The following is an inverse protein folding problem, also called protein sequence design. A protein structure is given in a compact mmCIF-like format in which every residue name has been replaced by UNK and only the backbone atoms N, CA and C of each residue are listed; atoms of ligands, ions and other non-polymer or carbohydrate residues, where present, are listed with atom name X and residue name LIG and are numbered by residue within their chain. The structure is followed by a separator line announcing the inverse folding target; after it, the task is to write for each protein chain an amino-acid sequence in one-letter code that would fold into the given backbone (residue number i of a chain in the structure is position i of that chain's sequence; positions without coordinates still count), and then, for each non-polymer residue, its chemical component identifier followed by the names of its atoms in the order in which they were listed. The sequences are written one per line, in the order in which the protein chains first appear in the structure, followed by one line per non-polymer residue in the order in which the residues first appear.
data_IF_519283844022
#
_entry.id   IF_519283844022
#
_cell.length_a   1.000
_cell.length_b   1.000
_cell.length_c   1.000
_cell.angle_alpha   90.00
_cell.angle_beta   90.00
_cell.angle_gamma   90.00
#
_symmetry.space_group_name_H-M   'P 1'
#
loop_
_entity.id
_entity.type
_entity.pdbx_description
1 polymer ?
#
# COMPACT_ATOMS: atom_id res chain seq x y z
N UNK A 1 -19.53 -2.38 10.95
CA UNK A 1 -19.69 -2.69 9.15
C UNK A 1 -19.32 -3.81 8.45
N UNK A 2 -20.31 -4.96 8.09
CA UNK A 2 -20.12 -5.65 7.27
C UNK A 2 -20.40 -5.61 6.19
N UNK A 3 -19.37 -5.38 5.40
CA UNK A 3 -19.39 -5.34 4.23
C UNK A 3 -20.05 -6.54 3.43
N UNK A 4 -21.21 -6.77 3.25
CA UNK A 4 -21.20 -8.05 2.45
C UNK A 4 -20.84 -8.12 0.92
N UNK A 5 -20.31 -9.12 0.85
CA UNK A 5 -20.01 -9.31 -0.89
C UNK A 5 -21.07 -9.42 -1.67
N UNK A 6 -21.37 -8.62 -2.41
CA UNK A 6 -22.74 -8.82 -3.32
C UNK A 6 -22.59 -10.05 -4.11
N UNK A 7 -23.76 -10.85 -4.57
CA UNK A 7 -23.78 -12.07 -4.62
C UNK A 7 -23.83 -11.78 -6.60
N UNK A 8 -22.92 -12.65 -6.80
CA UNK A 8 -22.74 -12.72 -8.42
C UNK A 8 -21.20 -12.14 -9.05
N UNK A 9 -21.11 -11.24 -9.74
CA UNK A 9 -19.64 -10.96 -11.22
C UNK A 9 -18.57 -10.20 -10.05
N UNK A 10 -17.86 -10.93 -9.72
CA UNK A 10 -16.82 -10.39 -8.48
C UNK A 10 -15.89 -10.14 -9.70
N UNK A 11 -15.21 -9.08 -9.08
CA UNK A 11 -14.02 -8.38 -9.67
C UNK A 11 -13.13 -9.28 -8.85
N UNK A 12 -11.66 -10.04 -9.79
CA UNK A 12 -11.09 -10.60 -9.08
C UNK A 12 -9.93 -9.70 -8.47
N UNK A 13 -10.02 -9.63 -7.25
CA UNK A 13 -8.68 -9.24 -6.48
C UNK A 13 -7.86 -9.88 -5.54
N UNK A 14 -6.07 -9.50 -5.97
CA UNK A 14 -5.75 -10.33 -4.69
C UNK A 14 -5.23 -9.34 -3.72
N UNK A 15 -5.29 -9.73 -2.07
CA UNK A 15 -4.31 -8.95 -1.54
C UNK A 15 -3.13 -9.59 -0.74
N UNK A 16 -2.04 -9.01 -0.60
CA UNK A 16 -0.93 -9.46 -0.02
C UNK A 16 0.18 -8.43 0.82
N UNK A 17 0.77 -8.70 1.73
CA UNK A 17 1.86 -7.61 2.45
C UNK A 17 2.82 -7.76 1.94
N UNK A 18 3.31 -6.31 1.40
CA UNK A 18 4.89 -6.22 1.26
C UNK A 18 5.24 -4.83 1.87
N UNK A 19 6.52 -5.95 2.63
CA UNK A 19 6.95 -4.98 3.84
C UNK A 19 6.41 -4.70 4.82
N UNK A 20 5.84 -3.16 4.76
CA UNK A 20 5.18 -2.63 5.87
C UNK A 20 3.65 -2.82 5.59
N UNK A 21 3.69 -2.72 4.23
CA UNK A 21 2.28 -2.38 3.54
C UNK A 21 1.39 -3.50 3.00
N UNK A 22 0.21 -3.05 2.73
CA UNK A 22 -0.87 -4.04 2.37
C UNK A 22 -1.08 -3.58 1.40
N UNK A 23 -1.03 -4.52 0.01
CA UNK A 23 -1.12 -4.06 -1.15
C UNK A 23 -2.40 -4.97 -1.62
N UNK A 24 -3.49 -4.32 -2.45
CA UNK A 24 -4.87 -4.81 -2.95
C UNK A 24 -4.68 -4.59 -4.13
N UNK A 25 -4.79 -5.60 -5.29
CA UNK A 25 -4.31 -5.28 -6.68
C UNK A 25 -5.73 -5.86 -7.36
N UNK A 26 -6.54 -4.94 -7.79
CA UNK A 26 -7.76 -5.58 -8.78
C UNK A 26 -7.57 -5.71 -10.09
N UNK A 27 -7.97 -6.76 -10.70
CA UNK A 27 -7.97 -7.03 -12.16
C UNK A 27 -8.11 -5.85 -13.24
N UNK A 28 -9.21 -5.41 -13.23
CA UNK A 28 -9.22 -3.75 -13.38
C UNK A 28 -8.51 -2.71 -13.49
N UNK A 29 -6.95 -3.42 -12.88
CA UNK A 29 -6.35 -2.31 -13.22
C UNK A 29 -5.97 -1.62 -12.13
N UNK A 30 -6.64 -1.64 -11.11
CA UNK A 30 -6.63 -0.55 -9.57
C UNK A 30 -5.90 -1.42 -8.54
N UNK A 31 -5.50 -0.53 -8.19
CA UNK A 31 -3.78 -0.93 -6.88
C UNK A 31 -4.07 -0.26 -5.96
N UNK A 32 -4.60 -0.49 -4.85
CA UNK A 32 -4.56 0.00 -3.11
C UNK A 32 -3.11 -0.36 -2.51
N UNK A 33 -2.07 0.61 -1.99
CA UNK A 33 -1.40 0.54 -0.60
C UNK A 33 -1.49 1.10 0.24
N UNK A 34 -1.45 0.57 1.13
CA UNK A 34 -1.87 1.00 2.27
C UNK A 34 -0.90 0.25 3.35
N UNK A 35 -0.30 1.56 4.36
CA UNK A 35 0.75 1.70 5.66
C UNK A 35 0.19 0.87 6.71
N UNK A 36 -1.20 0.62 6.45
CA UNK A 36 -1.81 -0.22 8.06
C UNK A 36 -1.83 1.37 8.84
N UNK A 37 -1.98 2.48 8.84
CA UNK A 37 -2.11 3.63 9.34
C UNK A 37 -3.03 4.56 8.35
N UNK A 38 -2.26 5.78 7.82
CA UNK A 38 -3.25 7.05 7.95
C UNK A 38 -2.60 7.12 6.05
N UNK A 39 -1.41 6.51 5.57
CA UNK A 39 -0.81 6.65 4.23
C UNK A 39 -1.61 5.92 3.18
N UNK A 40 -2.46 6.35 2.39
CA UNK A 40 -2.90 5.10 1.49
C UNK A 40 -2.77 5.89 -0.08
N UNK A 41 -1.48 4.70 -1.04
CA UNK A 41 -1.35 5.16 -2.41
C UNK A 41 -2.32 4.45 -3.61
N UNK A 42 -2.64 5.14 -4.23
CA UNK A 42 -3.78 4.86 -5.05
C UNK A 42 -2.97 4.81 -6.91
N UNK A 43 -3.07 3.69 -7.33
CA UNK A 43 -2.47 3.85 -8.71
C UNK A 43 -3.46 3.40 -9.98
N UNK A 44 -3.70 4.08 -10.63
CA UNK A 44 -4.77 3.91 -11.90
C UNK A 44 -3.66 2.87 -13.43
N UNK A 45 -4.44 1.96 -13.47
CA UNK A 45 -3.98 1.67 -15.10
C UNK A 45 -4.02 2.86 -15.67
N UNK A 46 -3.20 3.00 -17.13
CA UNK A 46 -3.17 4.15 -18.23
C UNK A 46 -4.83 4.79 -18.81
N UNK A 47 -5.75 3.49 -18.71
CA UNK A 47 -6.76 3.62 -19.27
C UNK A 47 -7.60 4.03 -18.81
N UNK A 48 -7.35 4.87 -17.23
CA UNK A 48 -8.24 5.58 -16.76
C UNK A 48 -7.88 7.33 -16.34
N UNK A 49 -6.95 7.65 -18.00
CA UNK A 49 -6.88 8.57 -18.22
C UNK A 49 -7.62 9.21 -18.49
N UNK A 50 -7.82 10.98 -17.60
CA UNK A 50 -8.69 11.66 -18.02
C UNK A 50 -10.64 10.79 -17.44
N UNK A 51 -10.81 9.68 -17.27
CA UNK A 51 -12.21 9.23 -16.64
C UNK A 51 -12.00 9.10 -15.20
N UNK A 52 -11.84 9.46 -14.46
CA UNK A 52 -11.80 9.74 -13.25
C UNK A 52 -12.04 11.18 -12.63
N UNK A 53 -12.27 11.37 -11.18
CA UNK A 53 -12.96 12.38 -10.97
C UNK A 53 -12.60 11.97 -9.39
N UNK A 54 -12.70 12.91 -8.48
CA UNK A 54 -12.64 13.35 -6.96
C UNK A 54 -11.14 14.20 -6.37
N UNK A 55 -10.96 13.94 -4.69
CA UNK A 55 -9.97 14.58 -4.06
C UNK A 55 -8.05 14.32 -5.35
N UNK A 56 -8.28 12.79 -5.45
CA UNK A 56 -7.16 12.53 -6.92
C UNK A 56 -7.06 13.81 -7.94
N UNK A 57 -7.73 14.43 -8.06
CA UNK A 57 -8.04 15.08 -9.52
C UNK A 57 -8.47 14.31 -10.65
N UNK A 58 -8.01 14.32 -12.02
CA UNK A 58 -9.27 13.79 -13.03
C UNK A 58 -8.22 12.47 -13.99
N UNK A 59 -6.55 12.66 -13.35
CA UNK A 59 -5.73 12.00 -13.89
C UNK A 59 -5.06 12.20 -15.79
N UNK A 60 -5.61 13.14 -16.42
CA UNK A 60 -5.48 14.30 -17.48
C UNK A 60 -4.19 14.25 -18.14
N UNK A 61 -2.97 14.00 -16.66
CA UNK A 61 -1.69 14.92 -16.89
C UNK A 61 -1.31 16.10 -17.31
N UNK A 62 -2.62 17.16 -16.32
CA UNK A 62 -2.80 19.04 -16.62
C UNK A 62 -3.47 19.14 -15.15
N UNK A 63 -2.20 19.39 -14.29
CA UNK A 63 -2.43 19.97 -12.67
C UNK A 63 -3.31 21.34 -12.43
N UNK A 64 -3.58 21.96 -13.47
CA UNK A 64 -4.40 23.38 -13.46
C UNK A 64 -5.94 22.84 -13.72
N UNK A 65 -5.94 22.11 -13.51
CA UNK A 65 -7.56 21.33 -13.57
C UNK A 65 -8.14 20.44 -12.78
N UNK A 66 -7.33 19.86 -12.05
CA UNK A 66 -7.48 19.04 -10.34
C UNK A 66 -8.30 19.14 -9.90
N UNK A 67 -8.97 20.49 -9.06
CA UNK A 67 -9.66 21.45 -8.46
C UNK A 67 -10.37 21.62 -9.12
N UNK A 68 -11.21 20.53 -9.93
CA UNK A 68 -12.78 20.06 -10.52
C UNK A 68 -14.03 19.60 -9.69
N UNK A 69 -14.98 20.32 -8.97
CA UNK A 69 -15.84 20.14 -7.95
C UNK A 69 -16.64 19.00 -9.11
N UNK A 70 -17.57 18.45 -8.29
CA UNK A 70 -18.73 17.38 -8.23
C UNK A 70 -19.23 18.27 -8.89
N UNK A 71 -19.63 19.44 -9.00
CA UNK A 71 -20.44 19.87 -10.47
C UNK A 71 -19.87 20.22 -11.95
N UNK A 72 -18.68 19.86 -11.77
CA UNK A 72 -17.67 20.19 -12.89
C UNK A 72 -17.65 21.62 -13.40
N UNK A 73 -17.20 22.32 -12.14
CA UNK A 73 -16.54 23.83 -12.26
C UNK A 73 -15.12 23.52 -11.46
N UNK A 74 -13.97 24.31 -12.05
CA UNK A 74 -12.75 24.42 -12.25
C UNK A 74 -12.58 25.55 -10.62
N UNK A 75 -12.27 25.56 -10.06
CA UNK A 75 -11.86 26.04 -8.64
C UNK A 75 -10.86 26.30 -8.67
N UNK A 76 -9.73 27.48 -7.73
CA UNK A 76 -8.72 28.19 -7.34
C UNK A 76 -8.43 27.26 -5.51
N UNK A 77 -10.16 27.23 -5.17
CA UNK A 77 -9.91 27.54 -3.62
C UNK A 77 -9.82 25.98 -3.22
N UNK A 78 -9.07 25.23 -2.05
CA UNK A 78 -8.98 23.75 -2.14
C UNK A 78 -10.44 23.24 -1.06
N UNK A 79 -11.06 24.28 -0.58
CA UNK A 79 -12.30 23.79 0.24
C UNK A 79 -12.83 23.57 -0.47
N UNK A 80 -13.49 24.88 -1.20
CA UNK A 80 -14.73 24.58 -2.18
C UNK A 80 -14.48 23.05 -2.80
N UNK A 81 -13.26 22.89 -3.10
CA UNK A 81 -13.06 21.53 -4.14
C UNK A 81 -13.57 20.31 -3.33
N UNK A 82 -12.45 20.45 -1.93
CA UNK A 82 -12.38 19.51 -1.01
C UNK A 82 -14.21 19.18 -0.29
N UNK A 83 -14.79 20.18 -0.10
CA UNK A 83 -16.33 20.17 0.46
C UNK A 83 -17.21 19.57 -0.74
N UNK A 84 -16.96 19.95 -1.65
CA UNK A 84 -18.10 19.45 -2.55
C UNK A 84 -17.95 18.04 -3.55
N UNK A 85 -16.51 17.15 -2.54
CA UNK A 85 -16.39 15.40 -2.73
C UNK A 85 -16.64 14.76 -1.52
N UNK A 86 -17.96 15.51 -0.22
CA UNK A 86 -18.15 14.74 0.84
C UNK A 86 -19.35 13.93 0.50
N UNK A 87 -19.71 12.62 1.30
CA UNK A 87 -20.68 12.10 0.69
C UNK A 87 -21.92 11.90 1.41
N UNK A 88 -21.97 12.42 2.57
CA UNK A 88 -22.74 12.74 3.47
C UNK A 88 -23.25 14.18 3.16
N UNK A 89 -24.62 14.40 2.63
CA UNK A 89 -24.80 16.54 3.02
C UNK A 89 -24.89 16.80 4.31
N UNK A 90 -25.02 16.17 5.56
CA UNK A 90 -24.80 16.43 6.97
C UNK A 90 -23.60 16.44 6.78
N UNK A 91 -22.34 16.33 6.74
CA UNK A 91 -21.14 16.56 7.20
C UNK A 91 -20.97 17.87 6.66
N UNK A 92 -20.23 18.25 8.07
CA UNK A 92 -20.12 20.31 7.99
C UNK A 92 -19.07 20.30 6.55
N UNK A 93 -19.40 21.49 6.57
CA UNK A 93 -17.80 22.37 5.55
C UNK A 93 -16.98 22.76 6.10
N UNK A 94 -15.90 22.39 5.71
CA UNK A 94 -14.53 23.17 6.66
C UNK A 94 -14.36 24.38 5.42
N UNK A 95 -14.16 25.61 6.45
CA UNK A 95 -14.43 27.15 6.47
C UNK A 95 -13.14 27.57 6.47
N UNK A 96 -12.19 26.94 7.69
CA UNK A 96 -11.27 27.40 7.59
C UNK A 96 -9.85 25.89 7.75
N UNK A 97 -9.04 26.38 7.37
CA UNK A 97 -7.73 24.76 7.51
C UNK A 97 -7.17 24.93 8.85
N UNK A 98 -7.27 23.93 9.52
CA UNK A 98 -6.56 24.28 10.88
C UNK A 98 -4.97 25.46 11.31
N UNK A 99 -4.36 25.66 11.61
CA UNK A 99 -3.00 25.83 12.16
C UNK A 99 -2.40 24.68 13.41
N UNK A 100 -2.09 23.55 13.48
CA UNK A 100 -1.83 22.66 14.47
C UNK A 100 -0.49 23.39 14.85
N UNK A 101 0.34 24.25 14.74
CA UNK A 101 1.44 24.33 15.01
C UNK A 101 1.16 25.72 16.00
N UNK A 102 0.10 26.81 15.76
CA UNK A 102 -0.25 28.16 15.70
C UNK A 102 -1.02 27.33 17.63
N UNK A 103 -1.77 26.62 17.35
CA UNK A 103 -2.74 25.73 18.14
C UNK A 103 -1.65 25.42 19.57
N UNK A 104 -0.56 24.50 19.12
CA UNK A 104 0.25 23.64 19.85
C UNK A 104 1.48 24.09 19.63
N UNK A 105 1.60 25.64 20.07
CA UNK A 105 3.23 26.19 20.19
C UNK A 105 4.48 25.43 20.56
N UNK A 106 4.05 24.94 21.57
CA UNK A 106 5.19 23.91 22.60
C UNK A 106 5.90 22.91 22.12
N UNK A 107 5.00 22.40 20.94
CA UNK A 107 5.50 21.04 19.91
C UNK A 107 6.12 21.87 18.81
N UNK A 108 6.52 23.17 18.15
CA UNK A 108 6.74 23.38 17.02
C UNK A 108 8.18 23.43 17.39
N UNK A 109 9.32 23.57 17.92
CA UNK A 109 10.70 23.23 18.54
C UNK A 109 11.03 22.02 18.22
N UNK A 110 10.22 20.93 18.69
CA UNK A 110 10.37 19.82 18.83
C UNK A 110 9.94 19.08 16.84
N UNK A 111 9.09 19.60 16.32
CA UNK A 111 8.69 19.19 15.10
C UNK A 111 9.55 19.79 13.96
N UNK A 112 9.94 20.79 14.33
CA UNK A 112 10.70 21.19 13.26
C UNK A 112 12.11 20.97 13.30
N UNK A 113 12.81 20.63 14.40
CA UNK A 113 13.97 19.73 14.48
C UNK A 113 13.51 18.51 14.08
N UNK A 114 12.73 17.54 14.65
CA UNK A 114 12.75 16.12 13.81
C UNK A 114 12.61 15.97 12.37
N UNK A 115 11.73 16.87 12.11
CA UNK A 115 11.65 16.72 10.08
C UNK A 115 12.60 17.54 9.56
N UNK A 116 13.60 18.30 10.20
CA UNK A 116 14.52 18.55 9.47
C UNK A 116 15.59 17.51 9.00
N UNK A 117 15.37 16.28 9.66
CA UNK A 117 15.93 15.20 8.52
C UNK A 117 15.62 15.23 7.00
N UNK A 118 14.62 15.45 6.58
CA UNK A 118 13.95 15.78 5.27
C UNK A 118 14.56 16.74 4.48
N UNK A 119 14.98 17.91 5.01
CA UNK A 119 16.15 18.79 4.38
C UNK A 119 17.99 18.30 4.58
N UNK A 120 17.88 17.41 5.67
CA UNK A 120 19.16 17.38 6.09
C UNK A 120 20.15 16.46 5.09
N UNK A 121 21.57 16.20 5.21
CA UNK A 121 22.23 15.33 4.42
C UNK A 121 22.08 14.10 3.93
N UNK A 122 21.00 13.31 5.49
CA UNK A 122 20.71 12.31 4.88
C UNK A 122 19.79 11.84 3.17
N UNK A 123 19.24 12.72 3.28
CA UNK A 123 18.48 12.81 1.88
C UNK A 123 18.60 13.83 0.64
N UNK A 124 19.89 13.95 0.83
CA UNK A 124 20.64 15.09 -0.08
C UNK A 124 21.03 14.16 -1.17
N UNK A 125 21.08 13.03 -1.50
CA UNK A 125 20.66 12.36 -2.57
C UNK A 125 19.20 12.33 -3.51
N UNK A 126 18.59 12.27 -2.71
CA UNK A 126 16.74 12.47 -3.35
C UNK A 126 16.70 13.63 -3.58
N UNK A 127 17.52 15.41 -3.01
CA UNK A 127 16.72 16.43 -2.95
C UNK A 127 16.77 16.73 -4.79
N UNK A 128 17.24 16.59 -5.17
CA UNK A 128 17.32 16.84 -6.90
C UNK A 128 16.30 15.89 -7.78
N UNK A 129 15.85 15.42 -7.42
CA UNK A 129 14.47 14.07 -7.74
C UNK A 129 13.45 14.63 -7.36
N UNK A 130 13.19 14.91 -5.88
CA UNK A 130 11.89 14.50 -5.53
C UNK A 130 12.43 16.66 -4.13
N UNK A 131 11.23 17.46 -4.81
CA UNK A 131 11.50 18.69 -3.83
C UNK A 131 11.23 18.63 -2.38
N UNK A 132 12.05 18.86 -1.47
CA UNK A 132 11.42 17.94 0.31
C UNK A 132 10.85 19.25 0.98
N UNK A 133 10.74 20.06 0.25
CA UNK A 133 9.61 21.24 0.68
C UNK A 133 8.12 20.85 1.22
N UNK A 134 7.29 20.54 0.74
CA UNK A 134 5.67 19.92 1.34
C UNK A 134 5.74 18.78 2.14
N UNK A 135 7.13 17.92 2.04
CA UNK A 135 7.44 16.83 2.78
C UNK A 135 7.51 17.50 4.38
N UNK A 136 8.47 18.26 4.10
CA UNK A 136 8.68 19.14 5.59
C UNK A 136 8.02 19.68 5.84
N UNK A 137 7.08 20.45 5.22
CA UNK A 137 5.92 21.36 6.07
C UNK A 137 4.73 20.61 6.73
N UNK A 138 4.56 19.09 5.85
CA UNK A 138 3.75 18.10 5.69
C UNK A 138 4.33 17.29 7.14
N UNK A 139 5.55 16.95 7.47
CA UNK A 139 5.63 16.76 8.62
C UNK A 139 5.76 17.65 9.78
N UNK A 140 6.06 18.89 9.66
CA UNK A 140 5.80 19.92 10.88
C UNK A 140 4.59 19.88 11.49
N UNK A 141 3.83 20.13 10.55
CA UNK A 141 2.38 19.98 10.48
C UNK A 141 1.63 18.82 11.37
N UNK A 142 1.76 17.79 11.26
CA UNK A 142 1.47 16.48 11.82
C UNK A 142 2.01 16.52 13.05
N UNK A 143 3.62 16.69 12.79
CA UNK A 143 3.95 16.24 14.00
C UNK A 143 3.41 17.00 15.34
N UNK A 144 2.75 18.46 15.13
CA UNK A 144 2.27 19.69 15.92
C UNK A 144 1.02 19.07 16.31
N UNK A 145 0.06 18.57 15.31
CA UNK A 145 -1.25 18.29 15.49
C UNK A 145 -1.67 16.92 15.95
N UNK A 146 -0.32 15.97 16.25
CA UNK A 146 -0.44 14.60 17.58
C UNK A 146 -0.36 14.61 18.85
N UNK A 147 -1.23 15.46 19.49
CA UNK A 147 -0.76 16.24 20.73
C UNK A 147 -1.65 15.00 21.81
N UNK A 148 -2.55 14.35 21.26
CA UNK A 148 -2.75 13.13 22.41
C UNK A 148 -2.17 12.51 22.69
N UNK A 149 -0.86 11.74 22.08
CA UNK A 149 -0.33 10.19 22.09
C UNK A 149 -0.01 10.05 20.97
N UNK A 150 1.67 9.13 20.62
CA UNK A 150 1.64 8.65 19.29
C UNK A 150 2.57 9.47 18.24
N UNK A 151 3.06 10.93 18.70
CA UNK A 151 3.91 11.79 17.87
C UNK A 151 5.08 11.02 17.40
N UNK A 152 5.78 10.18 17.98
CA UNK A 152 6.82 9.15 17.07
C UNK A 152 5.82 8.93 15.86
N UNK A 153 4.75 7.86 15.74
CA UNK A 153 4.30 7.65 15.15
C UNK A 153 3.82 8.55 13.62
N UNK A 154 3.04 9.78 14.00
CA UNK A 154 3.04 10.31 12.36
C UNK A 154 4.78 10.93 11.78
N UNK A 155 5.66 11.81 12.76
CA UNK A 155 6.66 12.03 12.75
C UNK A 155 7.14 11.00 11.62
N UNK A 156 6.79 9.42 11.97
CA UNK A 156 8.11 8.44 11.46
C UNK A 156 6.96 8.12 10.02
N UNK A 157 6.22 8.16 9.88
CA UNK A 157 4.98 8.49 8.68
C UNK A 157 5.52 8.92 7.61
N UNK A 158 5.56 10.30 8.29
CA UNK A 158 5.69 11.82 7.61
C UNK A 158 7.07 11.23 6.65
N UNK A 159 7.95 10.73 7.57
CA UNK A 159 9.56 11.15 6.52
C UNK A 159 9.35 9.52 6.03
N UNK A 160 8.43 8.27 6.33
CA UNK A 160 8.76 7.25 5.72
C UNK A 160 7.87 7.62 4.45
N UNK A 161 7.26 8.44 3.89
CA UNK A 161 6.15 9.08 2.67
C UNK A 161 7.79 10.01 1.99
N UNK A 162 8.07 10.73 2.23
CA UNK A 162 9.23 11.21 1.53
C UNK A 162 10.44 10.41 0.88
N UNK A 163 10.47 9.07 1.68
CA UNK A 163 11.43 8.22 1.50
C UNK A 163 11.40 7.25 0.66
N UNK A 164 9.98 7.02 0.48
CA UNK A 164 9.10 6.04 -0.68
C UNK A 164 8.95 7.11 -1.81
N UNK A 165 8.95 8.40 -1.92
CA UNK A 165 8.59 8.81 -3.29
C UNK A 165 10.46 9.26 -3.68
N UNK A 166 11.04 9.37 -2.66
CA UNK A 166 13.23 9.13 -3.14
C UNK A 166 12.97 7.89 -3.85
N UNK A 167 13.03 6.73 -3.14
CA UNK A 167 13.14 5.23 -3.42
C UNK A 167 12.56 4.74 -5.04
N UNK A 168 11.38 5.41 -5.56
CA UNK A 168 10.82 4.84 -6.62
C UNK A 168 11.41 5.95 -7.53
N UNK A 169 11.78 7.22 -7.32
CA UNK A 169 12.94 8.08 -8.76
C UNK A 169 14.19 7.61 -8.13
N UNK A 170 14.25 6.35 -7.38
CA UNK A 170 15.85 5.65 -8.02
C UNK A 170 16.87 6.72 -6.90
N UNK A 171 16.42 6.69 -5.88
CA UNK A 171 17.09 7.51 -4.85
C UNK A 171 16.45 6.65 -3.38
N UNK A 172 17.34 5.71 -3.33
CA UNK A 172 17.38 4.45 -2.17
C UNK A 172 18.17 5.38 -0.81
N UNK A 173 16.94 5.57 0.19
CA UNK A 173 18.09 6.09 1.59
C UNK A 173 17.59 5.78 2.59
N UNK A 174 18.84 5.31 3.18
CA UNK A 174 18.72 4.43 4.49
C UNK A 174 18.26 5.85 5.57
N UNK A 175 17.62 5.78 6.24
CA UNK A 175 17.41 7.04 7.27
C UNK A 175 16.89 6.82 8.51
N UNK A 176 16.13 5.69 8.67
CA UNK A 176 15.86 4.47 9.92
C UNK A 176 17.67 4.40 10.74
N UNK A 177 17.71 4.36 12.33
CA UNK A 177 18.49 4.26 13.29
C UNK A 177 17.83 3.45 14.18
N UNK A 178 18.59 2.99 15.23
CA UNK A 178 18.14 2.33 16.66
C UNK A 178 17.70 3.63 17.36
N UNK A 179 17.73 4.95 17.02
CA UNK A 179 17.26 6.23 18.07
C UNK A 179 16.22 6.70 17.08
N UNK A 180 15.79 6.29 16.17
CA UNK A 180 15.15 7.21 15.13
C UNK A 180 14.30 6.58 14.32
N UNK A 181 13.16 6.34 14.52
CA UNK A 181 11.71 5.36 14.24
C UNK A 181 12.28 3.91 13.45
N UNK A 182 12.81 3.48 14.85
CA UNK A 182 13.64 2.19 14.61
C UNK A 182 12.53 0.80 14.20
N UNK A 183 12.62 -0.40 13.68
CA UNK A 183 12.19 -0.98 12.99
C UNK A 183 12.68 -2.42 13.44
N UNK A 184 11.89 -3.27 14.07
CA UNK A 184 12.41 -4.30 14.66
C UNK A 184 12.03 -6.01 13.27
N UNK A 185 12.87 -6.13 13.21
CA UNK A 185 12.71 -7.21 12.05
C UNK A 185 13.55 -8.31 12.55
N UNK A 186 14.54 -8.48 13.52
CA UNK A 186 14.68 -9.93 14.16
C UNK A 186 13.61 -10.33 15.04
N UNK A 187 12.51 -9.85 14.86
CA UNK A 187 11.42 -10.31 15.62
C UNK A 187 11.00 -11.43 15.45
N UNK A 188 11.04 -11.61 13.50
CA UNK A 188 10.44 -12.68 12.90
C UNK A 188 11.56 -13.90 12.82
N UNK A 189 13.07 -13.66 13.15
CA UNK A 189 13.88 -14.85 13.05
C UNK A 189 13.87 -16.01 13.72
N UNK A 190 13.86 -17.08 13.32
CA UNK A 190 13.70 -18.44 14.60
C UNK A 190 15.34 -18.14 15.47
N UNK A 191 14.67 -19.18 16.42
CA UNK A 191 16.47 -18.83 17.11
C UNK A 191 17.76 -19.34 16.63
N UNK A 192 18.63 -18.47 16.54
CA UNK A 192 19.86 -18.82 16.19
C UNK A 192 19.98 -18.65 14.68
N UNK A 193 18.72 -17.96 14.08
CA UNK A 193 18.65 -17.88 12.34
C UNK A 193 19.14 -16.37 11.96
N UNK A 194 19.42 -16.16 11.19
CA UNK A 194 18.60 -14.51 10.49
C UNK A 194 18.19 -14.05 9.32
N UNK A 195 17.07 -14.81 9.17
CA UNK A 195 16.60 -14.96 7.62
C UNK A 195 16.01 -13.06 7.57
N UNK A 196 15.21 -12.51 8.39
CA UNK A 196 14.62 -11.47 8.41
C UNK A 196 15.38 -10.72 8.07
N UNK A 197 15.38 -9.51 7.34
CA UNK A 197 16.02 -7.95 7.31
C UNK A 197 15.53 -6.70 6.81
N UNK A 198 16.21 -5.91 7.59
CA UNK A 198 15.22 -4.04 7.01
C UNK A 198 16.38 -4.15 5.63
N UNK A 199 15.05 -4.28 4.63
CA UNK A 199 14.95 -3.69 3.37
C UNK A 199 14.70 -2.37 3.32
N UNK A 200 15.24 -1.44 3.23
CA UNK A 200 15.24 0.03 3.08
C UNK A 200 14.11 0.81 1.93
N UNK A 201 14.56 -0.33 0.65
CA UNK A 201 14.14 0.52 -0.59
C UNK A 201 13.90 -0.81 -1.74
N UNK A 202 13.36 -1.86 -0.92
CA UNK A 202 12.41 -3.27 -1.27
C UNK A 202 12.95 -3.36 -2.68
N UNK A 203 14.43 -3.29 -2.76
CA UNK A 203 15.14 -3.14 -4.05
C UNK A 203 15.79 -4.55 -4.48
N UNK A 204 14.82 -6.39 -4.20
CA UNK A 204 15.55 -7.41 -4.69
C UNK A 204 14.53 -8.04 -5.22
N UNK A 205 14.10 -8.76 -6.71
CA UNK A 205 13.42 -9.46 -6.81
C UNK A 205 13.82 -10.97 -6.62
N UNK A 206 12.97 -11.16 -5.47
CA UNK A 206 12.69 -12.87 -4.82
C UNK A 206 11.81 -13.54 -5.30
N UNK A 207 12.16 -14.67 -5.81
CA UNK A 207 10.63 -15.77 -6.15
C UNK A 207 9.97 -16.14 -4.82
N UNK A 208 8.62 -16.18 -4.91
CA UNK A 208 8.22 -16.33 -3.67
C UNK A 208 6.96 -17.79 -4.58
N UNK A 209 6.10 -18.34 -3.81
CA UNK A 209 5.37 -19.56 -4.24
C UNK A 209 4.32 -19.25 -5.54
N UNK A 210 4.02 -17.44 -5.14
CA UNK A 210 3.31 -17.07 -6.36
C UNK A 210 3.68 -16.89 -7.63
N UNK A 211 5.22 -16.64 -7.90
CA UNK A 211 5.80 -15.63 -9.08
C UNK A 211 6.94 -17.50 -9.68
N UNK A 212 7.01 -18.50 -9.05
CA UNK A 212 7.26 -19.86 -9.17
C UNK A 212 5.91 -20.26 -9.72
N UNK A 213 4.87 -20.17 -9.31
CA UNK A 213 3.76 -20.71 -10.12
C UNK A 213 3.01 -19.90 -11.04
N UNK A 214 3.77 -18.90 -11.89
CA UNK A 214 3.43 -17.76 -13.13
C UNK A 214 2.30 -17.13 -12.76
N UNK A 215 2.28 -16.65 -11.26
CA UNK A 215 1.38 -15.09 -10.66
C UNK A 215 2.29 -14.06 -10.43
N UNK A 216 2.23 -13.25 -11.55
CA UNK A 216 2.95 -12.19 -11.25
C UNK A 216 2.00 -11.09 -11.17
N UNK A 217 2.62 -10.14 -10.51
CA UNK A 217 1.70 -8.80 -10.69
C UNK A 217 1.94 -7.88 -11.55
N UNK A 218 0.69 -6.78 -11.99
CA UNK A 218 0.94 -5.64 -13.09
C UNK A 218 1.80 -4.72 -12.73
N UNK A 219 2.62 -4.60 -11.47
CA UNK A 219 3.29 -3.32 -11.02
C UNK A 219 4.34 -3.70 -10.89
N UNK A 220 5.40 -3.17 -10.46
CA UNK A 220 6.27 -3.80 -9.78
C UNK A 220 6.28 -2.72 -8.22
N UNK A 221 5.70 -2.99 -7.25
CA UNK A 221 5.97 -2.68 -5.74
C UNK A 221 7.64 -3.10 -5.13
N UNK A 222 8.52 -3.05 -6.09
CA UNK A 222 9.73 -3.62 -5.07
C UNK A 222 10.44 -2.35 -4.73
N UNK A 223 10.00 -1.65 -4.37
CA UNK A 223 10.44 -0.39 -3.90
C UNK A 223 10.10 0.02 -2.29
N UNK A 224 9.14 -0.84 -2.05
CA UNK A 224 8.29 -0.78 -0.55
C UNK A 224 9.38 -0.84 0.29
N UNK A 225 9.76 0.10 1.09
CA UNK A 225 10.39 -0.44 2.51
C UNK A 225 9.64 -1.17 3.54
N UNK A 226 10.57 -2.59 4.09
CA UNK A 226 10.17 -2.76 5.39
C UNK A 226 11.05 -4.36 5.72
N UNK A 227 10.52 -5.31 6.07
CA UNK A 227 10.78 -6.35 6.58
C UNK A 227 10.90 -7.46 5.45
N UNK A 228 12.58 -8.46 5.23
CA UNK A 228 12.26 -8.94 4.42
C UNK A 228 12.78 -10.18 4.27
N UNK A 229 12.26 -11.34 4.09
CA UNK A 229 12.66 -12.69 4.57
C UNK A 229 14.05 -13.22 3.71
N UNK A 230 15.63 -13.61 3.71
CA UNK A 230 16.34 -13.77 2.94
C UNK A 230 15.77 -15.18 2.73
N UNK A 231 16.03 -16.07 1.81
CA UNK A 231 15.90 -17.81 1.54
C UNK A 231 17.02 -18.18 1.82
N UNK A 232 17.17 -19.35 2.12
CA UNK A 232 18.23 -20.16 2.28
C UNK A 232 18.24 -20.97 0.43
N UNK A 233 19.28 -20.70 -0.18
CA UNK A 233 19.85 -21.12 -1.47
C UNK A 233 18.96 -22.19 -2.07
N UNK A 234 18.20 -23.69 -1.34
CA UNK A 234 17.52 -24.27 -1.72
C UNK A 234 15.72 -24.09 -1.08
N UNK A 235 15.47 -22.96 -0.65
CA UNK A 235 13.58 -22.51 -0.40
C UNK A 235 13.44 -21.83 -1.14
N UNK A 236 12.42 -21.09 -1.22
CA UNK A 236 11.60 -19.94 -1.44
C UNK A 236 11.08 -19.63 -0.50
N UNK A 237 10.65 -17.93 -0.26
CA UNK A 237 9.69 -17.81 1.14
C UNK A 237 8.14 -17.46 0.90
N UNK A 238 7.76 -18.42 1.77
CA UNK A 238 6.41 -18.63 1.94
C UNK A 238 5.58 -17.68 2.47
N UNK A 239 4.04 -17.44 2.00
CA UNK A 239 2.95 -16.07 2.47
C UNK A 239 3.16 -15.82 4.50
N UNK A 240 2.77 -14.53 4.41
CA UNK A 240 2.34 -13.99 5.71
C UNK A 240 1.22 -14.25 5.34
N UNK A 241 0.17 -14.79 6.37
CA UNK A 241 -0.68 -15.02 6.70
C UNK A 241 -1.31 -16.17 7.66
N UNK A 242 -0.91 -17.36 7.69
CA UNK A 242 -1.45 -18.20 8.58
C UNK A 242 -0.51 -19.30 8.68
N UNK A 243 0.07 -19.53 9.92
CA UNK A 243 1.03 -20.57 10.48
C UNK A 243 2.37 -20.60 10.19
N UNK A 244 3.65 -19.90 10.75
CA UNK A 244 5.16 -20.10 10.17
C UNK A 244 5.54 -19.36 8.84
N UNK A 245 6.83 -18.53 9.10
CA UNK A 245 7.52 -18.06 8.47
C UNK A 245 8.68 -19.10 8.49
N UNK A 246 8.49 -19.84 7.82
CA UNK A 246 9.40 -21.04 6.62
C UNK A 246 9.62 -21.07 5.45
N UNK A 247 10.69 -21.12 5.12
CA UNK A 247 10.78 -21.44 3.71
C UNK A 247 10.46 -23.00 3.16
N UNK A 248 9.71 -22.81 1.84
CA UNK A 248 9.27 -23.97 1.09
C UNK A 248 10.56 -24.07 0.19
N UNK A 249 10.91 -26.09 0.00
CA UNK A 249 11.51 -26.04 -1.05
C UNK A 249 10.00 -25.57 -2.09
N UNK A 250 10.81 -25.24 -3.84
CA UNK A 250 9.81 -25.47 -4.99
C UNK A 250 8.57 -26.27 -5.18
N UNK A 251 9.12 -27.56 -4.99
CA UNK A 251 7.83 -28.61 -5.09
C UNK A 251 6.81 -28.82 -4.35
N UNK A 252 7.08 -28.36 -2.83
CA UNK A 252 5.98 -27.72 -1.76
C UNK A 252 5.36 -26.69 -1.65
N UNK A 253 5.57 -25.25 -2.60
CA UNK A 253 4.90 -24.42 -3.29
C UNK A 253 3.57 -24.65 -3.79
N UNK A 254 2.29 -25.06 -3.00
CA UNK A 254 0.99 -25.01 -3.37
C UNK A 254 0.37 -22.90 -2.89
N UNK A 255 -0.08 -22.53 -3.98
CA UNK A 255 -0.89 -21.63 -3.89
C UNK A 255 -2.28 -21.83 -4.54
N UNK A 256 -3.33 -21.84 -3.08
CA UNK A 256 -4.62 -22.02 -3.20
C UNK A 256 -5.14 -20.57 -3.26
N UNK A 257 -6.23 -20.61 -4.00
CA UNK A 257 -7.04 -19.61 -4.56
C UNK A 257 -8.66 -20.15 -4.29
N UNK A 258 -9.55 -19.39 -3.64
CA UNK A 258 -10.69 -19.70 -3.46
C UNK A 258 -11.26 -18.53 -5.00
N UNK A 259 -11.87 -19.53 -6.12
CA UNK A 259 -13.06 -18.80 -6.72
C UNK A 259 -14.42 -19.55 -6.71
N UNK A 260 -15.40 -18.76 -6.94
CA UNK A 260 -16.69 -18.68 -7.22
C UNK A 260 -16.98 -19.08 -8.67
N UNK A 261 -17.41 -20.32 -8.56
CA UNK A 261 -17.48 -20.59 -9.97
C UNK A 261 -19.38 -21.25 -9.76
N UNK A 262 -20.20 -20.69 -10.97
CA UNK A 262 -21.90 -21.23 -11.17
C UNK A 262 -21.41 -22.22 -11.84
N UNK A 263 -21.58 -23.25 -11.72
CA UNK A 263 -22.41 -24.47 -11.58
C UNK A 263 -23.41 -25.15 -12.03
N UNK A 264 -23.90 -25.22 -13.57
CA UNK A 264 -25.07 -25.55 -14.08
C UNK A 264 -25.58 -26.81 -14.08
N UNK A 265 -26.42 -27.34 -13.14
CA UNK A 265 -26.33 -28.44 -12.87
C UNK A 265 -27.43 -29.19 -14.02
N UNK A 266 -27.00 -30.06 -15.10
CA UNK A 266 -27.51 -30.80 -16.23
C UNK A 266 -28.20 -32.13 -15.47
N UNK A 267 -29.81 -31.97 -14.86
CA UNK A 267 -30.32 -32.92 -14.55
C UNK A 267 -32.10 -32.98 -15.57
N UNK A 268 -31.64 -34.02 -15.59
CA UNK A 268 -33.64 -33.90 -16.33
C UNK A 268 -34.11 -34.11 -15.45
N UNK A 269 -35.17 -33.13 -15.34
CA UNK A 269 -36.65 -33.51 -14.68
C UNK A 269 -36.69 -32.64 -13.71
N UNK A 270 -37.79 -31.34 -13.87
CA UNK A 270 -38.90 -30.59 -13.00
C UNK A 270 -38.22 -30.17 -12.21
N UNK A 271 -38.67 -28.49 -12.15
CA UNK A 271 -38.60 -27.37 -11.57
C UNK A 271 -37.46 -25.99 -11.69
N UNK A 272 -37.57 -25.47 -11.21
CA UNK A 272 -36.92 -23.76 -11.23
C UNK A 272 -35.90 -23.85 -10.06
N UNK A 273 -34.65 -24.95 -10.72
CA UNK A 273 -33.77 -24.95 -9.98
C UNK A 273 -32.87 -23.58 -9.38
N UNK A 274 -33.02 -23.39 -8.38
CA UNK A 274 -32.00 -22.60 -7.32
C UNK A 274 -30.93 -22.65 -7.80
N UNK A 275 -29.96 -21.80 -8.86
CA UNK A 275 -28.26 -22.00 -8.86
C UNK A 275 -27.49 -21.53 -7.71
N UNK A 276 -27.27 -22.59 -6.60
CA UNK A 276 -26.08 -21.99 -5.49
C UNK A 276 -24.77 -21.86 -6.05
N UNK A 277 -24.17 -21.02 -5.66
CA UNK A 277 -22.70 -20.74 -5.90
C UNK A 277 -21.82 -21.48 -4.80
N UNK A 278 -21.02 -22.83 -5.29
CA UNK A 278 -20.31 -23.08 -4.48
C UNK A 278 -19.03 -22.54 -4.68
N UNK A 279 -17.92 -22.14 -3.19
CA UNK A 279 -16.57 -22.19 -3.08
C UNK A 279 -15.98 -23.80 -3.91
N UNK A 280 -15.54 -23.49 -5.02
CA UNK A 280 -14.04 -23.90 -5.32
C UNK A 280 -12.80 -23.58 -5.18
N UNK A 281 -12.15 -24.37 -4.42
CA UNK A 281 -10.79 -23.99 -4.02
C UNK A 281 -9.92 -24.78 -5.00
N UNK A 282 -9.36 -23.93 -5.60
CA UNK A 282 -8.05 -24.38 -6.15
C UNK A 282 -6.94 -24.10 -6.17
N UNK A 283 -5.76 -25.27 -5.89
CA UNK A 283 -4.43 -25.02 -5.98
C UNK A 283 -3.33 -25.42 -6.88
N UNK A 284 -2.98 -24.50 -7.21
CA UNK A 284 -1.59 -24.53 -8.30
C UNK A 284 -0.90 -25.06 -7.45
N UNK A 285 0.05 -26.07 -8.45
CA UNK A 285 1.36 -26.63 -7.56
C UNK A 285 2.39 -26.87 -9.07
N UNK A 286 3.84 -26.96 -8.56
CA UNK A 286 4.48 -27.25 -9.66
C UNK A 286 4.52 -28.64 -10.06
N UNK A 287 3.82 -29.18 -11.34
CA UNK A 287 3.93 -30.90 -11.90
C UNK A 287 5.44 -31.05 -12.30
N UNK A 288 5.62 -31.66 -11.24
CA UNK A 288 6.96 -32.70 -11.84
C UNK A 288 7.29 -33.53 -13.12
N UNK A 289 7.17 -33.06 -14.42
CA UNK A 289 7.46 -33.92 -15.15
C UNK A 289 7.69 -35.08 -14.57
N UNK A 290 7.32 -36.20 -14.94
CA UNK A 290 8.73 -37.36 -14.83
C UNK A 290 9.73 -37.46 -15.46
N UNK A 291 10.64 -37.29 -15.16
CA UNK A 291 12.40 -37.66 -15.73
C UNK A 291 12.13 -39.18 -16.46
N UNK A 292 11.69 -39.43 -17.40
CA UNK A 292 12.11 -40.54 -18.58
C UNK A 292 13.07 -40.93 -18.82
#
# INVERSE_FOLDING_TARGET
LVIQRDTGHHVAYTTREVGQYLVVEASIGVIVIWDKKTTVFIKLAPSYKGRVCGLCGNFDQRSSNDFTTRDHMVVDSELDFGNSWKEAPTCPDVSVTPDPCARNPHRLSWAQKQCSIIKSSVFSVCHSKVDPKPFYEACVHDSCSCDTGGDCECFCSAVASYAQECTKEGACVFWRTPDLCPVFCDYYNPPDECEWHYEPCGNRSFETCRTVNGIHSNISVSYLEGKRASARRDAVPMRLGTQGAGGLSPPRCRVCSTSLERQKESGRGRGPQEAADQPKTGCLGLQTRPRS
#
